data_IF_551362265682
#
_entry.id   IF_551362265682
#
_cell.length_a   1.000
_cell.length_b   1.000
_cell.length_c   1.000
_cell.angle_alpha   90.00
_cell.angle_beta   90.00
_cell.angle_gamma   90.00
#
_symmetry.space_group_name_H-M   'P 1'
#
loop_
_entity.id
_entity.type
_entity.pdbx_description
1 polymer ?
#
# COMPACT_ATOMS: atom_id res chain seq x y z
N UNK A 1 12.35 10.40 11.51
CA UNK A 1 12.09 8.96 12.50
C UNK A 1 12.11 8.00 11.76
N UNK A 2 12.58 6.37 11.83
CA UNK A 2 12.23 5.10 10.74
C UNK A 2 11.23 4.78 11.10
N UNK A 3 10.35 4.14 10.65
CA UNK A 3 9.25 3.18 9.98
C UNK A 3 9.36 2.56 9.28
N UNK A 4 8.31 1.32 9.56
CA UNK A 4 9.08 -0.07 9.20
C UNK A 4 7.23 -0.45 8.74
N UNK A 5 7.14 -1.02 7.43
CA UNK A 5 5.77 -1.62 7.09
C UNK A 5 6.24 -2.95 6.23
N UNK A 6 5.56 -3.95 5.61
CA UNK A 6 5.69 -4.94 4.66
C UNK A 6 4.40 -5.35 4.13
N UNK A 7 4.52 -5.91 3.25
CA UNK A 7 2.78 -6.65 2.43
C UNK A 7 1.88 -5.55 2.18
N UNK A 8 2.28 -4.96 1.45
CA UNK A 8 1.43 -3.72 0.77
C UNK A 8 0.48 -4.33 -0.60
N UNK A 9 0.91 -4.93 -0.70
CA UNK A 9 0.21 -5.64 -2.58
C UNK A 9 -0.18 -5.09 -3.14
N UNK A 10 0.17 -3.62 -3.17
CA UNK A 10 -0.53 -2.85 -4.01
C UNK A 10 -0.77 -3.70 -5.36
N UNK A 11 -2.39 -3.58 -5.82
CA UNK A 11 -2.94 -4.24 -7.23
C UNK A 11 -3.00 -5.46 -7.02
N UNK A 12 -2.53 -5.94 -5.83
CA UNK A 12 -2.89 -7.40 -5.59
C UNK A 12 -4.23 -7.82 -5.72
N UNK A 13 -5.44 -7.91 -5.94
CA UNK A 13 -7.07 -8.15 -6.19
C UNK A 13 -7.51 -9.33 -5.54
N UNK A 14 -6.62 -10.33 -5.78
CA UNK A 14 -6.97 -11.69 -5.01
C UNK A 14 -6.43 -11.73 -3.74
N UNK A 15 -5.65 -11.34 -3.10
CA UNK A 15 -5.02 -10.76 -1.69
C UNK A 15 -6.60 -10.37 -0.74
N UNK A 16 -7.57 -9.90 -0.87
CA UNK A 16 -8.12 -9.48 -0.71
C UNK A 16 -9.48 -10.56 0.25
N UNK A 17 -9.03 -12.08 -0.97
CA UNK A 17 -9.93 -13.21 -1.11
C UNK A 17 -9.35 -13.78 0.05
N UNK A 18 -8.22 -14.34 0.44
CA UNK A 18 -7.51 -14.98 1.33
C UNK A 18 -6.73 -14.09 2.14
N UNK A 19 -6.60 -12.61 2.61
CA UNK A 19 -6.62 -12.07 3.83
C UNK A 19 -7.90 -11.89 4.44
N UNK A 20 -7.55 -11.19 5.81
CA UNK A 20 -8.93 -10.46 6.40
C UNK A 20 -8.46 -8.88 6.46
N UNK A 21 -8.36 -8.75 4.94
CA UNK A 21 -8.24 -6.94 4.47
C UNK A 21 -9.39 -6.41 4.42
N UNK A 22 -9.81 -5.52 5.02
CA UNK A 22 -11.38 -4.69 5.34
C UNK A 22 -11.78 -3.91 4.57
N UNK A 23 -11.38 -3.95 2.81
CA UNK A 23 -11.44 -3.27 2.35
C UNK A 23 -12.50 -4.53 0.57
N UNK A 24 -13.12 -3.89 0.29
CA UNK A 24 -14.15 -4.52 -0.82
C UNK A 24 -13.27 -4.40 -2.02
N UNK A 25 -13.09 -3.32 -2.53
CA UNK A 25 -11.85 -3.53 -3.77
C UNK A 25 -10.15 -2.88 -3.70
N UNK A 26 -9.74 -3.45 -4.47
CA UNK A 26 -8.40 -3.22 -4.35
C UNK A 26 -7.54 -1.46 -4.50
N UNK A 27 -8.80 -0.66 -4.78
CA UNK A 27 -8.49 0.69 -5.22
C UNK A 27 -8.43 1.24 -3.38
N UNK A 28 -9.46 0.76 -2.93
CA UNK A 28 -9.88 1.09 -1.80
C UNK A 28 -8.77 0.57 -0.77
N UNK A 29 -8.14 -0.33 -0.83
CA UNK A 29 -6.98 -0.63 -0.25
C UNK A 29 -5.88 0.29 0.19
N UNK A 30 -5.46 0.41 -1.70
CA UNK A 30 -4.36 0.79 -1.91
C UNK A 30 -4.69 2.38 -1.55
N UNK A 31 -5.83 2.74 -1.74
CA UNK A 31 -5.81 4.89 -1.14
C UNK A 31 -5.40 4.64 -0.18
N UNK A 32 -6.37 3.40 1.32
CA UNK A 32 -6.07 3.87 2.49
C UNK A 32 -4.86 3.82 3.16
N UNK A 33 -3.99 2.59 2.37
CA UNK A 33 -2.43 2.65 2.88
C UNK A 33 -1.88 3.46 2.72
N UNK A 34 -1.51 4.11 1.21
CA UNK A 34 -1.17 5.70 1.11
C UNK A 34 -1.63 6.45 2.36
N UNK A 35 -3.02 6.83 2.22
CA UNK A 35 -2.99 7.61 3.72
C UNK A 35 -2.88 7.59 4.17
N UNK A 36 -2.76 5.65 5.30
CA UNK A 36 -2.10 5.65 6.53
C UNK A 36 -0.59 5.83 6.27
N UNK A 37 0.14 5.76 5.78
CA UNK A 37 1.44 6.53 5.16
C UNK A 37 1.61 8.16 5.24
N UNK A 38 0.93 8.49 4.64
CA UNK A 38 1.03 9.65 4.84
C UNK A 38 0.50 10.77 5.98
N UNK A 39 -0.35 10.22 6.85
CA UNK A 39 -0.42 10.70 7.88
C UNK A 39 0.18 10.32 8.95
N UNK A 40 1.28 9.69 8.86
CA UNK A 40 2.57 9.03 9.61
C UNK A 40 3.60 9.48 9.77
N UNK A 41 3.98 9.42 8.48
CA UNK A 41 5.55 9.70 7.90
C UNK A 41 5.30 11.08 7.14
N UNK A 42 6.51 11.85 7.90
CA UNK A 42 6.68 12.78 7.45
C UNK A 42 8.04 13.32 6.36
N UNK A 43 7.90 14.21 5.68
CA UNK A 43 8.67 14.47 4.92
C UNK A 43 10.24 14.14 4.73
N UNK A 44 10.83 14.37 6.29
CA UNK A 44 11.57 13.90 6.22
C UNK A 44 12.00 12.42 7.36
N UNK A 45 11.19 11.65 7.46
CA UNK A 45 11.42 10.47 7.73
C UNK A 45 11.80 9.37 6.96
N UNK A 46 12.14 8.32 7.65
CA UNK A 46 12.83 6.94 6.60
C UNK A 46 11.34 6.12 6.36
N UNK A 47 10.84 5.54 5.90
CA UNK A 47 10.21 4.51 5.55
C UNK A 47 10.61 3.20 4.74
N UNK A 48 10.79 2.47 5.39
CA UNK A 48 10.93 1.22 4.91
C UNK A 48 10.18 0.20 5.12
N UNK A 49 10.07 -0.20 3.45
CA UNK A 49 8.86 -1.69 2.97
C UNK A 49 10.03 -3.07 2.62
N UNK A 50 9.44 -3.78 4.08
CA UNK A 50 10.29 -5.10 4.50
C UNK A 50 9.75 -6.04 2.93
N UNK A 51 9.01 -5.92 1.96
CA UNK A 51 8.84 -7.06 1.02
C UNK A 51 7.19 -7.11 0.76
N UNK A 52 7.14 -7.79 -0.54
CA UNK A 52 5.47 -7.57 -1.03
C UNK A 52 5.18 -6.57 -1.53
N UNK A 53 6.13 -5.61 -1.99
CA UNK A 53 5.10 -4.22 -2.25
C UNK A 53 4.08 -4.57 -2.79
N UNK A 54 4.28 -4.72 -3.84
CA UNK A 54 3.15 -4.92 -5.14
C UNK A 54 3.04 -6.41 -6.22
N UNK A 55 1.93 -5.97 -6.32
CA UNK A 55 1.45 -7.52 -7.68
C UNK A 55 0.56 -6.92 -8.66
N UNK A 56 0.90 -7.29 -10.36
CA UNK A 56 0.39 -6.70 -11.64
C UNK A 56 -0.36 -5.62 -11.37
N UNK A 57 0.53 -4.50 -10.55
CA UNK A 57 0.15 -3.09 -10.69
C UNK A 57 0.93 -2.49 -11.78
N UNK A 58 0.04 -1.74 -12.53
CA UNK A 58 0.51 -1.30 -14.15
C UNK A 58 1.36 0.24 -13.30
N UNK A 59 2.02 0.57 -14.33
CA UNK A 59 3.49 1.88 -13.84
C UNK A 59 2.22 3.23 -13.93
N UNK A 60 0.86 2.98 -14.81
CA UNK A 60 0.21 4.06 -14.72
C UNK A 60 -1.28 4.28 -13.81
N UNK A 61 -1.64 2.90 -13.12
CA UNK A 61 -2.18 2.67 -11.88
C UNK A 61 -1.29 3.41 -10.39
N UNK A 62 0.10 3.22 -10.56
CA UNK A 62 1.28 3.36 -9.83
C UNK A 62 1.21 4.81 -9.27
N UNK A 63 1.22 5.60 -10.82
CA UNK A 63 1.37 7.14 -11.00
C UNK A 63 -0.30 7.60 -10.60
N UNK A 64 -1.32 6.78 -10.78
CA UNK A 64 -2.64 7.70 -9.82
C UNK A 64 -2.81 7.46 -8.09
N UNK A 65 -1.88 6.90 -7.92
CA UNK A 65 -1.87 6.57 -6.08
C UNK A 65 -1.20 8.20 -5.78
N UNK A 66 -2.10 8.55 -4.56
CA UNK A 66 -1.37 9.69 -4.06
C UNK A 66 -1.79 9.91 -2.31
#
# INVERSE_FOLDING_TARGET
MIWFTSDTHFGHENVLKFTDRPWETIWQMNDAIVDSINGRVAVDDELYILGDFSFKMTAQDAYALR
#
